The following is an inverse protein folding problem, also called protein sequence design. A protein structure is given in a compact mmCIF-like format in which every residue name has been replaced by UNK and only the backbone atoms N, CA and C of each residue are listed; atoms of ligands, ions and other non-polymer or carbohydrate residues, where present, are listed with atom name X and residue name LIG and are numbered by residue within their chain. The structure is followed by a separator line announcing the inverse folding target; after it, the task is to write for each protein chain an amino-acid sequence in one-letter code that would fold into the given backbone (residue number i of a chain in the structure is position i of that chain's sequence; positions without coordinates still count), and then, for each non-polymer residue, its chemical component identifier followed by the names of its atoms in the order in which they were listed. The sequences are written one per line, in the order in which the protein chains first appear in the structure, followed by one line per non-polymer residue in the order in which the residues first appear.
data_IF_323361099240
#
_entry.id   IF_323361099240
#
_cell.length_a   1.000
_cell.length_b   1.000
_cell.length_c   1.000
_cell.angle_alpha   90.00
_cell.angle_beta   90.00
_cell.angle_gamma   90.00
#
_symmetry.space_group_name_H-M   'P 1'
#
loop_
_entity.id
_entity.type
_entity.pdbx_description
1 polymer ?
#
# COMPACT_ATOMS: atom_id res chain seq x y z
N UNK A 1 21.81 17.89 -3.72
CA UNK A 1 22.50 18.01 -1.78
C UNK A 1 21.35 17.33 -1.16
N UNK A 2 21.74 16.77 -0.68
CA UNK A 2 20.44 15.66 0.46
C UNK A 2 20.24 16.58 1.65
N UNK A 3 18.95 16.92 1.90
CA UNK A 3 18.46 17.66 3.09
C UNK A 3 17.32 16.83 3.76
N UNK A 4 17.26 17.22 5.07
CA UNK A 4 16.12 16.66 5.90
C UNK A 4 15.25 17.39 5.75
N UNK A 5 13.72 17.08 5.73
CA UNK A 5 12.44 17.70 5.24
C UNK A 5 11.79 17.98 6.41
N UNK A 6 10.94 19.41 6.30
CA UNK A 6 10.20 19.68 7.44
C UNK A 6 8.76 19.73 6.43
N UNK A 7 7.49 20.16 8.00
CA UNK A 7 6.56 20.08 7.13
C UNK A 7 6.01 21.07 5.72
N UNK A 8 7.01 22.28 5.41
CA UNK A 8 6.37 23.45 4.98
C UNK A 8 7.12 22.86 3.55
N UNK A 9 8.04 22.01 3.74
CA UNK A 9 8.56 20.93 2.23
C UNK A 9 6.88 19.83 1.70
N UNK A 10 6.36 19.87 2.25
CA UNK A 10 5.20 18.78 1.48
C UNK A 10 4.87 18.97 0.39
N UNK A 11 4.17 20.26 0.42
CA UNK A 11 3.84 20.26 -0.99
C UNK A 11 4.80 20.32 -2.17
N UNK A 12 5.86 20.46 -1.77
CA UNK A 12 6.78 20.53 -3.11
C UNK A 12 6.69 18.85 -3.33
N UNK A 13 7.45 17.63 -1.89
CA UNK A 13 7.46 16.66 -1.92
C UNK A 13 6.13 16.04 -2.77
N UNK A 14 5.45 16.27 -2.26
CA UNK A 14 3.77 15.53 -3.20
C UNK A 14 3.57 16.05 -4.42
N UNK A 15 4.35 17.35 -5.27
CA UNK A 15 4.25 17.87 -6.73
C UNK A 15 4.97 17.15 -7.27
N UNK A 16 6.07 16.34 -6.92
CA UNK A 16 7.26 15.90 -7.06
C UNK A 16 6.75 14.19 -7.17
N UNK A 17 6.08 13.54 -5.86
CA UNK A 17 5.39 12.43 -6.22
C UNK A 17 4.41 11.74 -6.96
N UNK A 18 3.41 13.06 -6.86
CA UNK A 18 1.68 12.77 -8.28
C UNK A 18 2.14 12.70 -9.46
N UNK A 19 3.89 13.04 -10.21
CA UNK A 19 4.48 12.40 -11.12
C UNK A 19 4.40 11.12 -11.54
N UNK A 20 4.38 10.49 -10.97
CA UNK A 20 3.87 8.77 -11.05
C UNK A 20 3.37 8.46 -9.56
N UNK A 21 2.10 8.50 -9.65
CA UNK A 21 1.27 8.72 -8.11
C UNK A 21 1.09 6.98 -7.67
N UNK A 22 0.84 6.22 -8.96
CA UNK A 22 0.76 4.80 -8.88
C UNK A 22 1.87 4.14 -7.71
N UNK A 23 2.89 4.55 -8.37
CA UNK A 23 4.60 4.25 -7.52
C UNK A 23 4.72 4.76 -6.46
N UNK A 24 4.29 5.65 -6.47
CA UNK A 24 4.56 6.58 -4.84
C UNK A 24 3.56 6.73 -4.79
N UNK A 25 2.47 5.65 -4.36
CA UNK A 25 1.04 5.83 -3.47
C UNK A 25 1.22 5.89 -2.06
N UNK A 26 2.34 5.24 -1.71
CA UNK A 26 2.69 4.61 0.29
C UNK A 26 3.41 6.32 0.52
N UNK A 27 4.10 6.59 0.00
CA UNK A 27 4.85 7.69 -0.01
C UNK A 27 3.66 9.36 0.28
N UNK A 28 2.89 9.34 -0.93
CA UNK A 28 1.90 9.92 -0.98
C UNK A 28 1.13 9.80 0.49
N UNK A 29 0.82 8.37 0.53
CA UNK A 29 -0.52 8.58 1.49
C UNK A 29 0.10 9.18 2.91
N UNK A 30 1.32 8.29 3.30
CA UNK A 30 2.04 8.57 4.59
C UNK A 30 2.39 9.91 4.59
N UNK A 31 2.52 11.36 3.34
CA UNK A 31 2.73 12.70 3.69
C UNK A 31 1.53 12.93 4.12
N UNK A 32 0.59 12.75 2.90
CA UNK A 32 -0.69 13.53 3.62
C UNK A 32 -1.61 12.99 4.67
N UNK A 33 -1.72 11.29 5.44
CA UNK A 33 -1.78 11.38 6.88
C UNK A 33 -1.07 11.67 8.08
N UNK A 34 0.13 11.82 8.08
CA UNK A 34 0.82 12.14 8.70
C UNK A 34 2.11 13.23 9.03
N UNK A 35 1.86 13.56 7.92
CA UNK A 35 2.64 15.09 7.68
C UNK A 35 4.31 14.66 7.33
N UNK A 36 5.10 15.53 7.36
CA UNK A 36 6.15 15.36 6.97
C UNK A 36 7.40 14.77 7.88
N UNK A 37 7.43 15.27 8.42
CA UNK A 37 7.77 15.72 10.22
C UNK A 37 7.39 15.61 11.42
N UNK A 38 7.37 14.12 11.75
CA UNK A 38 6.62 13.41 12.76
C UNK A 38 7.55 12.04 13.58
N UNK A 39 7.20 11.90 14.89
CA UNK A 39 7.41 11.01 15.68
C UNK A 39 8.13 9.77 15.03
N UNK A 40 7.33 8.86 13.60
CA UNK A 40 7.22 8.04 13.16
C UNK A 40 7.97 8.11 11.64
N UNK A 41 8.19 9.08 11.33
CA UNK A 41 8.23 9.70 9.76
C UNK A 41 9.52 10.46 9.50
N UNK A 42 10.81 10.67 9.09
CA UNK A 42 11.65 11.13 8.58
C UNK A 42 11.22 10.99 6.94
N UNK A 43 11.54 12.32 6.46
CA UNK A 43 11.90 12.53 5.26
C UNK A 43 13.24 13.43 3.83
N UNK A 44 13.87 12.91 3.69
CA UNK A 44 14.78 13.44 2.80
C UNK A 44 14.86 13.61 1.36
N UNK A 45 15.33 14.81 0.58
CA UNK A 45 15.30 14.90 -0.67
C UNK A 45 16.86 15.24 -0.86
N UNK A 46 16.95 14.55 -2.11
CA UNK A 46 18.69 14.71 -3.07
C UNK A 46 17.85 16.11 -4.15
N UNK A 47 18.50 16.84 -3.65
CA UNK A 47 17.78 18.21 -4.90
C UNK A 47 19.46 18.81 -5.77
N UNK A 48 18.93 19.33 -7.01
CA UNK A 48 19.77 20.36 -7.29
C UNK A 48 19.27 21.41 -7.84
N UNK A 49 20.18 21.89 -9.13
CA UNK A 49 19.00 23.73 -9.24
C UNK A 49 18.04 23.25 -10.65
N UNK A 50 18.09 22.02 -11.14
CA UNK A 50 16.88 21.48 -11.87
C UNK A 50 16.10 20.92 -10.74
N UNK A 51 15.82 20.43 -9.61
CA UNK A 51 15.16 20.24 -8.95
C UNK A 51 15.00 19.00 -8.16
N UNK A 52 14.21 18.27 -7.20
CA UNK A 52 14.38 17.16 -6.68
C UNK A 52 14.67 15.91 -7.97
N UNK A 53 16.06 15.02 -7.51
CA UNK A 53 16.16 13.66 -8.07
C UNK A 53 15.96 12.54 -7.41
N UNK A 54 15.69 12.66 -6.11
CA UNK A 54 14.93 11.14 -4.89
C UNK A 54 14.36 11.70 -3.66
N UNK A 55 13.47 11.34 -3.16
CA UNK A 55 12.82 11.31 -2.10
C UNK A 55 13.35 9.71 -1.36
N UNK A 56 13.66 10.13 -0.16
CA UNK A 56 14.02 8.65 0.85
C UNK A 56 12.82 9.06 2.42
N UNK A 57 12.51 8.30 1.74
CA UNK A 57 11.13 8.28 3.44
C UNK A 57 11.08 7.54 4.18
N UNK A 58 11.63 7.39 5.15
CA UNK A 58 11.16 6.68 6.45
C UNK A 58 9.95 6.57 7.11
N UNK A 59 9.03 5.66 6.99
CA UNK A 59 7.84 5.51 7.99
C UNK A 59 8.09 4.19 8.48
N UNK A 60 8.10 4.26 10.15
CA UNK A 60 8.52 2.92 11.01
C UNK A 60 9.49 2.13 10.34
N UNK A 61 9.39 0.82 9.83
CA UNK A 61 10.65 0.12 9.74
C UNK A 61 10.74 0.07 8.25
N UNK A 62 9.97 0.80 7.54
CA UNK A 62 9.98 1.17 5.95
C UNK A 62 10.89 2.16 5.28
N UNK A 63 11.36 1.95 3.97
CA UNK A 63 12.16 3.31 3.57
C UNK A 63 11.23 3.01 2.19
N UNK A 64 10.96 4.57 1.55
CA UNK A 64 10.36 4.24 -0.01
C UNK A 64 11.66 5.19 -0.13
N UNK A 65 12.32 4.60 -1.55
CA UNK A 65 12.89 5.50 -2.50
C UNK A 65 12.24 5.49 -3.65
N UNK A 66 11.94 6.95 -3.75
CA UNK A 66 11.51 7.28 -4.98
C UNK A 66 12.41 8.69 -5.84
N UNK A 67 12.83 8.31 -7.10
CA UNK A 67 13.20 8.93 -7.82
C UNK A 67 12.75 8.89 -9.53
N UNK A 68 12.19 9.59 -10.53
CA UNK A 68 11.91 9.51 -11.23
C UNK A 68 13.34 9.41 -12.71
N UNK A 69 14.14 9.96 -12.25
CA UNK A 69 15.68 10.05 -12.95
C UNK A 69 16.52 8.38 -12.70
N UNK A 70 15.87 7.84 -12.23
CA UNK A 70 16.26 6.21 -11.46
C UNK A 70 17.97 6.40 -10.97
N UNK A 71 17.93 8.21 -10.20
CA UNK A 71 19.06 8.56 -9.51
C UNK A 71 19.45 7.63 -8.08
N UNK A 72 19.86 7.60 -7.33
CA UNK A 72 20.08 7.30 -6.10
C UNK A 72 21.42 7.58 -5.42
N UNK A 73 21.41 7.93 -4.52
CA UNK A 73 22.55 7.93 -3.33
C UNK A 73 23.15 6.78 -2.96
N UNK A 74 24.07 5.83 -2.81
CA UNK A 74 24.12 4.87 -1.94
C UNK A 74 25.23 5.42 -0.99
N UNK A 75 25.74 6.31 -0.79
CA UNK A 75 26.41 6.51 0.53
C UNK A 75 25.33 6.97 1.53
N UNK A 76 24.44 7.39 1.39
CA UNK A 76 23.48 8.40 1.90
C UNK A 76 22.50 7.15 2.48
N UNK A 77 22.29 6.01 1.17
CA UNK A 77 21.79 4.99 1.46
C UNK A 77 22.16 4.07 3.01
N UNK A 78 23.57 3.92 2.71
CA UNK A 78 24.29 2.96 3.64
C UNK A 78 24.35 4.00 4.69
N UNK A 79 24.55 5.06 4.98
CA UNK A 79 24.27 6.01 6.05
C UNK A 79 22.70 5.91 6.83
N UNK A 80 21.84 5.89 6.48
CA UNK A 80 20.44 4.63 6.53
C UNK A 80 19.99 3.67 7.43
N UNK A 81 21.09 2.76 6.28
CA UNK A 81 21.21 1.23 6.92
C UNK A 81 22.01 1.51 8.19
N UNK A 82 22.93 2.61 8.38
CA UNK A 82 24.00 2.32 10.00
C UNK A 82 23.01 2.48 10.79
N UNK A 83 22.23 3.98 10.64
CA UNK A 83 21.14 4.71 11.38
C UNK A 83 20.26 3.55 12.24
N UNK A 84 19.69 3.20 10.86
CA UNK A 84 18.59 3.16 11.24
C UNK A 84 17.93 1.20 11.37
N UNK A 85 19.05 0.40 11.33
CA UNK A 85 19.38 -0.91 11.10
C UNK A 85 18.61 -1.37 9.86
N UNK A 86 18.17 -2.35 9.59
CA UNK A 86 17.55 -3.67 8.94
C UNK A 86 15.71 -2.71 8.79
N UNK A 87 16.20 -2.30 7.41
CA UNK A 87 14.48 -1.79 7.17
C UNK A 87 14.00 -2.68 5.60
N UNK A 88 12.53 -2.29 5.66
CA UNK A 88 12.27 -2.84 4.38
C UNK A 88 12.23 -1.56 3.18
N UNK A 89 12.95 -2.26 2.46
CA UNK A 89 13.00 -0.88 0.88
C UNK A 89 11.95 -1.18 0.36
N UNK A 90 11.51 -0.23 -0.48
CA UNK A 90 10.49 -0.18 -1.51
C UNK A 90 10.75 0.89 -2.35
N UNK A 91 10.24 0.56 -3.70
CA UNK A 91 10.67 1.82 -4.84
C UNK A 91 10.47 1.13 -6.33
N UNK A 92 10.44 2.05 -7.66
CA UNK A 92 10.87 1.18 -8.47
C UNK A 92 11.61 -0.19 -8.75
N UNK A 93 11.52 -0.77 -9.17
CA UNK A 93 13.17 -1.73 -9.41
C UNK A 93 14.29 -1.32 -10.18
N UNK A 94 13.83 -0.16 -11.16
CA UNK A 94 15.36 0.42 -11.87
C UNK A 94 16.05 1.66 -10.79
N UNK A 95 14.97 1.61 -9.77
CA UNK A 95 16.06 3.03 -8.89
C UNK A 95 16.66 1.72 -7.61
N UNK A 96 16.07 0.68 -7.13
CA UNK A 96 16.57 -0.20 -6.32
C UNK A 96 17.56 -1.60 -6.82
N UNK A 97 17.76 -1.45 -8.12
CA UNK A 97 18.52 -2.30 -8.97
C UNK A 97 19.90 -1.60 -8.46
N UNK A 98 19.84 -0.20 -8.50
CA UNK A 98 21.16 0.36 -8.33
C UNK A 98 21.65 0.97 -6.69
N UNK A 99 20.83 0.50 -5.89
CA UNK A 99 21.40 0.69 -4.74
C UNK A 99 22.05 -0.64 -4.26
N UNK A 100 22.80 -0.41 -3.80
CA UNK A 100 24.09 -1.14 -3.03
C UNK A 100 23.86 -1.94 -1.38
N UNK A 101 22.95 -2.75 -1.45
CA UNK A 101 22.19 -3.15 -0.14
C UNK A 101 23.43 -4.35 0.12
N UNK A 102 23.38 -4.52 1.49
CA UNK A 102 24.06 -5.41 2.22
C UNK A 102 23.95 -7.35 1.82
N UNK A 103 24.16 -7.68 1.57
CA UNK A 103 23.34 -9.66 1.27
C UNK A 103 22.61 -9.77 1.90
N UNK A 104 22.24 -9.11 3.08
CA UNK A 104 21.26 -9.56 3.87
C UNK A 104 20.31 -9.30 3.80
N UNK A 105 19.93 -8.38 2.85
CA UNK A 105 18.53 -7.94 1.91
C UNK A 105 18.24 -8.98 0.71
N UNK A 106 17.36 -9.45 0.76
CA UNK A 106 16.19 -9.90 -0.14
C UNK A 106 15.58 -9.53 -0.92
N UNK A 107 15.46 -9.18 -2.32
CA UNK A 107 14.89 -8.80 -3.03
C UNK A 107 13.96 -9.88 -3.70
N UNK A 108 12.90 -8.63 -3.49
CA UNK A 108 11.21 -9.47 -3.95
C UNK A 108 10.08 -8.50 -5.12
N UNK A 109 10.52 -8.91 -6.21
CA UNK A 109 10.77 -8.15 -7.11
C UNK A 109 8.07 -8.20 -7.05
N UNK A 110 7.65 -7.27 -7.25
CA UNK A 110 6.37 -7.23 -7.35
C UNK A 110 5.54 -6.30 -8.47
N UNK A 111 4.46 -7.13 -8.72
CA UNK A 111 4.00 -6.29 -9.91
C UNK A 111 3.02 -5.35 -9.24
N UNK A 112 3.12 -3.77 -9.99
CA UNK A 112 1.86 -2.79 -9.40
C UNK A 112 1.40 -2.70 -10.72
N UNK A 113 0.03 -2.85 -10.44
CA UNK A 113 -1.34 -2.50 -11.59
C UNK A 113 -2.38 -1.99 -10.82
N UNK A 114 -3.22 -0.50 -11.98
CA UNK A 114 -3.73 0.14 -11.63
C UNK A 114 -5.01 -0.40 -12.30
N UNK A 115 -6.05 0.31 -11.60
CA UNK A 115 -8.11 -0.18 -11.56
C UNK A 115 -7.85 0.98 -12.67
N UNK A 116 -8.74 1.23 -13.60
CA UNK A 116 -9.54 2.69 -13.56
C UNK A 116 -11.03 2.39 -13.93
N UNK A 117 -11.23 1.50 -14.13
CA UNK A 117 -12.50 0.69 -14.60
C UNK A 117 -12.39 -0.71 -14.46
N UNK A 118 -14.16 -0.95 -13.59
CA UNK A 118 -14.12 -2.17 -13.19
C UNK A 118 -15.02 -3.22 -14.55
N UNK A 119 -14.69 -4.33 -14.98
CA UNK A 119 -15.63 -4.86 -15.66
C UNK A 119 -17.39 -5.43 -15.04
N UNK A 120 -18.07 -5.12 -15.51
CA UNK A 120 -19.51 -5.06 -14.83
C UNK A 120 -19.70 -6.88 -15.16
N UNK A 121 -18.97 -7.43 -15.36
CA UNK A 121 -19.49 -8.81 -15.52
C UNK A 121 -19.18 -9.80 -13.89
N UNK A 122 -18.25 -8.69 -13.14
CA UNK A 122 -18.25 -9.40 -11.94
C UNK A 122 -18.92 -8.64 -11.21
N UNK A 123 -19.32 -7.14 -11.55
CA UNK A 123 -20.43 -6.91 -10.58
C UNK A 123 -21.44 -7.36 -10.35
N UNK A 124 -22.24 -8.09 -11.35
CA UNK A 124 -23.49 -8.88 -11.82
C UNK A 124 -23.39 -10.17 -11.59
N UNK A 125 -23.78 -10.00 -9.81
CA UNK A 125 -23.46 -11.70 -9.50
C UNK A 125 -24.38 -11.30 -8.26
N UNK A 126 -25.05 -12.52 -7.67
CA UNK A 126 -26.13 -12.78 -6.39
C UNK A 126 -25.02 -12.87 -5.40
N UNK A 127 -23.82 -12.48 -5.41
CA UNK A 127 -22.96 -13.15 -4.26
C UNK A 127 -22.53 -12.04 -2.90
N UNK A 128 -23.29 -12.56 -1.43
CA UNK A 128 -23.26 -11.01 -0.58
C UNK A 128 -21.91 -10.94 -0.27
N UNK A 129 -21.40 -9.32 -0.70
CA UNK A 129 -20.27 -8.69 -0.57
C UNK A 129 -20.18 -7.76 -0.27
N UNK A 130 -19.74 -7.55 0.84
CA UNK A 130 -20.03 -6.28 1.65
C UNK A 130 -18.86 -5.65 2.33
N UNK A 131 -18.69 -4.42 2.73
CA UNK A 131 -18.17 -3.95 3.97
C UNK A 131 -18.00 -4.36 4.91
N UNK A 132 -17.43 -4.56 5.74
CA UNK A 132 -17.85 -5.26 7.17
C UNK A 132 -17.44 -4.37 8.02
N UNK A 133 -18.70 -4.76 9.23
CA UNK A 133 -18.73 -3.71 10.35
C UNK A 133 -17.76 -4.26 11.54
N UNK A 134 -18.34 -3.60 12.90
CA UNK A 134 -17.01 -4.08 13.86
C UNK A 134 -17.54 -5.79 14.72
N UNK A 135 -18.77 -6.36 14.01
CA UNK A 135 -19.59 -7.23 14.53
C UNK A 135 -18.81 -8.44 13.61
N UNK A 136 -18.51 -8.34 12.64
CA UNK A 136 -17.52 -9.29 11.45
C UNK A 136 -15.71 -9.26 12.01
N UNK A 137 -15.35 -8.39 12.66
CA UNK A 137 -13.87 -8.30 13.04
C UNK A 137 -13.53 -9.50 13.12
N UNK A 138 -14.15 -10.23 14.14
CA UNK A 138 -13.18 -11.55 14.81
C UNK A 138 -13.37 -12.57 13.43
N UNK A 139 -14.65 -12.59 13.13
CA UNK A 139 -14.45 -13.59 11.61
C UNK A 139 -13.41 -13.20 10.58
N UNK A 140 -13.60 -11.89 10.11
CA UNK A 140 -12.46 -11.64 9.41
C UNK A 140 -11.03 -11.58 9.41
N UNK A 141 -10.81 -11.34 10.91
CA UNK A 141 -9.58 -12.16 11.83
C UNK A 141 -9.14 -13.46 11.53
N UNK A 142 -10.30 -14.20 12.06
CA UNK A 142 -9.62 -15.69 11.52
C UNK A 142 -9.76 -16.03 10.57
N UNK A 143 -10.59 -15.75 9.39
CA UNK A 143 -10.34 -16.26 8.06
C UNK A 143 -9.12 -15.42 7.13
N UNK A 144 -8.79 -13.87 7.65
CA UNK A 144 -7.70 -13.81 6.83
C UNK A 144 -6.09 -13.96 7.78
N UNK A 145 -6.05 -15.03 9.15
CA UNK A 145 -4.77 -15.39 9.58
C UNK A 145 -4.69 -16.53 8.71
N UNK A 146 -5.96 -17.81 8.46
CA UNK A 146 -6.21 -18.83 7.37
C UNK A 146 -5.26 -18.86 6.84
N UNK A 147 -5.75 -17.35 5.69
CA UNK A 147 -5.35 -17.48 4.71
C UNK A 147 -3.74 -17.08 4.34
N UNK A 148 -3.51 -16.36 4.99
CA UNK A 148 -1.92 -15.18 5.19
C UNK A 148 -0.98 -15.47 6.51
N UNK A 149 -2.10 -16.30 7.16
CA UNK A 149 -0.56 -16.48 8.73
C UNK A 149 -1.15 -15.28 9.58
N UNK A 150 -0.31 -15.10 10.43
CA UNK A 150 -0.76 -14.33 11.50
C UNK A 150 0.03 -13.40 11.62
N UNK A 151 -0.04 -12.50 10.56
CA UNK A 151 0.63 -11.01 9.96
C UNK A 151 0.26 -9.46 10.48
N UNK A 152 -1.43 -9.99 10.64
CA UNK A 152 -2.49 -8.63 10.98
C UNK A 152 -3.10 -8.72 12.35
N UNK A 153 -2.68 -7.92 13.54
CA UNK A 153 -3.05 -8.19 14.52
C UNK A 153 -5.12 -8.28 14.88
N UNK A 154 -5.44 -8.94 15.67
CA UNK A 154 -7.03 -8.54 15.30
C UNK A 154 -7.47 -7.04 15.93
N UNK A 155 -6.63 -6.29 16.67
CA UNK A 155 -6.82 -4.93 17.43
C UNK A 155 -6.40 -3.86 16.59
N UNK A 156 -5.76 -4.44 15.28
CA UNK A 156 -5.35 -3.53 14.32
C UNK A 156 -6.28 -3.41 13.39
N UNK A 157 -7.37 -4.39 13.28
CA UNK A 157 -8.51 -4.66 12.37
C UNK A 157 -9.43 -4.04 12.87
N UNK A 158 -9.51 -4.11 14.58
CA UNK A 158 -10.60 -3.37 15.41
C UNK A 158 -10.50 -1.84 15.26
N UNK A 159 -9.25 -1.47 15.76
CA UNK A 159 -8.67 -0.05 15.25
C UNK A 159 -9.09 0.90 13.87
N UNK A 160 -9.36 -0.15 13.32
CA UNK A 160 -9.41 0.65 11.86
C UNK A 160 -10.52 0.71 11.20
N UNK A 161 -11.62 -0.30 11.81
CA UNK A 161 -12.68 0.05 11.73
C UNK A 161 -13.54 0.98 12.86
N UNK A 162 -13.18 1.21 14.12
CA UNK A 162 -13.42 1.80 15.05
C UNK A 162 -13.37 3.43 14.32
N UNK A 163 -12.20 4.15 13.99
CA UNK A 163 -11.49 4.70 13.36
C UNK A 163 -11.30 4.63 11.95
N UNK A 164 -11.98 4.61 10.65
CA UNK A 164 -11.72 4.25 9.39
C UNK A 164 -11.55 5.84 8.84
N UNK A 165 -9.72 5.45 8.45
CA UNK A 165 -9.05 6.89 8.10
C UNK A 165 -8.95 6.53 6.67
N UNK A 166 -7.92 5.42 6.88
CA UNK A 166 -7.27 5.17 5.55
C UNK A 166 -7.38 3.37 4.89
N UNK A 167 -7.92 2.99 5.69
CA UNK A 167 -8.36 1.32 5.26
C UNK A 167 -10.22 0.99 5.47
N UNK A 168 -10.32 -0.04 4.46
CA UNK A 168 -11.81 -0.59 4.30
C UNK A 168 -11.57 -2.29 4.60
N UNK A 169 -12.32 -2.87 4.86
CA UNK A 169 -12.26 -4.43 4.56
C UNK A 169 -13.88 -4.58 4.07
N UNK A 170 -13.38 -5.55 3.18
CA UNK A 170 -14.83 -6.52 2.49
C UNK A 170 -14.50 -7.88 2.72
N UNK A 171 -15.81 -8.72 2.63
CA UNK A 171 -15.77 -9.86 2.75
C UNK A 171 -17.23 -10.05 1.91
N UNK A 172 -16.90 -11.69 1.36
CA UNK A 172 -17.68 -12.00 0.48
C UNK A 172 -18.41 -13.31 1.76
N UNK A 173 -19.53 -12.99 1.58
CA UNK A 173 -20.35 -13.92 2.53
C UNK A 173 -20.88 -15.78 1.58
N UNK A 174 -20.53 -16.81 2.70
CA UNK A 174 -21.19 -17.78 1.89
C UNK A 174 -22.39 -18.80 3.05
N UNK A 175 -23.45 -18.55 3.61
CA UNK A 175 -24.09 -19.68 3.92
C UNK A 175 -23.93 -18.66 5.56
N UNK A 176 -23.86 -17.56 5.33
CA UNK A 176 -23.75 -16.47 6.62
C UNK A 176 -21.90 -16.21 6.97
N UNK A 177 -21.09 -17.29 6.17
CA UNK A 177 -20.02 -17.54 6.42
C UNK A 177 -18.63 -16.62 5.41
N UNK A 178 -17.70 -16.11 6.07
CA UNK A 178 -16.62 -15.00 5.22
C UNK A 178 -15.74 -16.05 4.78
N UNK A 179 -16.42 -16.28 3.39
CA UNK A 179 -15.28 -17.42 2.42
C UNK A 179 -14.19 -16.42 1.84
N UNK A 180 -14.37 -15.42 1.40
CA UNK A 180 -13.09 -14.59 0.48
C UNK A 180 -13.34 -13.46 1.01
N UNK A 181 -12.18 -11.97 1.31
CA UNK A 181 -11.51 -11.51 2.00
C UNK A 181 -10.84 -10.38 0.94
N UNK A 182 -10.89 -9.11 1.05
CA UNK A 182 -10.19 -7.91 0.77
C UNK A 182 -10.27 -6.92 1.23
N UNK A 183 -9.15 -5.77 1.45
CA UNK A 183 -8.95 -4.61 1.81
C UNK A 183 -8.11 -3.51 1.13
N UNK A 184 -8.65 -2.56 1.97
CA UNK A 184 -7.80 -1.11 0.78
C UNK A 184 -7.21 -0.79 2.02
N UNK A 185 -6.26 0.00 1.87
CA UNK A 185 -4.91 0.71 2.42
C UNK A 185 -4.42 2.11 1.65
N UNK A 186 -4.29 3.00 2.83
CA UNK A 186 -3.17 3.89 2.09
C UNK A 186 -4.39 5.16 1.08
N UNK A 187 -5.25 4.83 2.06
CA UNK A 187 -6.63 5.61 0.92
C UNK A 187 -5.83 7.49 1.13
N UNK A 188 -6.09 7.97 0.17
CA UNK A 188 -5.95 9.55 0.11
C UNK A 188 -6.91 9.65 -0.71
N UNK A 189 -6.67 10.85 -1.22
CA UNK A 189 -7.07 12.24 -2.13
C UNK A 189 -6.66 11.53 -3.88
N UNK A 190 -7.81 10.91 -4.54
CA UNK A 190 -7.10 10.07 -5.50
C UNK A 190 -6.69 8.80 -5.74
N UNK A 191 -6.20 7.96 -4.36
CA UNK A 191 -5.57 6.79 -4.63
C UNK A 191 -6.41 6.07 -3.52
N UNK A 192 -5.89 4.32 -3.80
CA UNK A 192 -5.88 3.47 -2.81
C UNK A 192 -5.30 2.13 -3.27
N UNK A 193 -4.91 1.59 -2.17
CA UNK A 193 -4.12 -0.01 -2.64
C UNK A 193 -5.01 -0.63 -2.37
N UNK A 194 -5.79 -1.40 -3.07
CA UNK A 194 -5.96 -3.12 -2.57
C UNK A 194 -5.29 -3.83 -2.42
N UNK A 195 -5.57 -4.47 -0.94
CA UNK A 195 -4.28 -5.64 -0.17
C UNK A 195 -5.25 -6.72 0.41
N UNK A 196 -4.59 -7.81 0.73
CA UNK A 196 -4.90 -8.78 1.32
C UNK A 196 -6.41 -9.37 0.81
N UNK A 197 -6.07 -9.34 -0.40
CA UNK A 197 -7.40 -10.27 -1.36
C UNK A 197 -7.07 -12.01 -0.93
N UNK A 198 -7.77 -12.53 -0.87
CA UNK A 198 -7.88 -14.07 -0.54
C UNK A 198 -8.81 -14.90 -0.47
N UNK A 199 -9.21 -16.12 -0.67
CA UNK A 199 -10.42 -16.96 -0.17
C UNK A 199 -9.68 -18.16 0.49
N UNK A 200 -10.50 -18.76 1.41
CA UNK A 200 -10.29 -20.17 1.68
C UNK A 200 -10.36 -20.85 0.78
N UNK A 201 -9.03 -22.36 0.99
CA UNK A 201 -8.74 -22.95 0.11
C UNK A 201 -9.93 -24.10 -0.23
N UNK A 202 -10.82 -24.47 0.58
CA UNK A 202 -12.07 -25.19 0.15
C UNK A 202 -13.41 -24.53 -1.03
N UNK A 203 -13.21 -22.98 -0.97
CA UNK A 203 -13.86 -22.22 -1.76
C UNK A 203 -13.19 -21.31 -2.65
N UNK A 204 -12.13 -21.49 -3.11
CA UNK A 204 -10.52 -21.44 -4.21
C UNK A 204 -11.82 -21.68 -5.28
N UNK A 205 -10.55 -21.24 -6.86
CA UNK A 205 -11.45 -21.53 -8.35
C UNK A 205 -12.78 -20.91 -8.44
N UNK A 206 -13.42 -20.25 -7.84
CA UNK A 206 -14.92 -20.05 -7.59
C UNK A 206 -14.78 -18.70 -8.26
N UNK A 207 -14.32 -17.60 -8.58
CA UNK A 207 -14.13 -17.05 -9.06
C UNK A 207 -14.71 -15.29 -7.72
N UNK A 208 -14.57 -15.70 -5.97
CA UNK A 208 -15.02 -14.62 -5.53
C UNK A 208 -13.72 -13.55 -4.97
N UNK A 209 -12.25 -14.08 -5.34
CA UNK A 209 -12.08 -12.83 -4.68
C UNK A 209 -11.91 -12.24 -5.85
N UNK A 210 -11.91 -12.24 -7.31
CA UNK A 210 -12.26 -11.52 -8.76
C UNK A 210 -13.57 -10.50 -8.35
N UNK A 211 -14.97 -11.25 -7.83
CA UNK A 211 -15.92 -10.40 -7.28
C UNK A 211 -15.62 -9.68 -6.46
N UNK A 212 -15.02 -10.06 -5.75
CA UNK A 212 -14.91 -9.01 -4.28
C UNK A 212 -13.99 -7.96 -4.47
N UNK A 213 -12.70 -8.35 -5.38
CA UNK A 213 -11.92 -7.25 -6.06
C UNK A 213 -13.30 -6.07 -6.99
N UNK A 214 -13.56 -6.39 -7.32
CA UNK A 214 -14.91 -5.88 -8.95
C UNK A 214 -15.13 -4.83 -7.68
N UNK A 215 -16.29 -5.23 -6.76
CA UNK A 215 -17.10 -4.64 -5.72
C UNK A 215 -16.27 -3.70 -5.15
N UNK A 216 -15.18 -4.00 -4.51
CA UNK A 216 -14.59 -3.05 -3.37
C UNK A 216 -13.92 -1.62 -4.80
N UNK A 217 -13.13 -2.07 -5.69
CA UNK A 217 -12.85 -1.25 -6.80
C UNK A 217 -13.86 -0.14 -7.35
N UNK A 218 -15.38 -0.90 -7.71
CA UNK A 218 -15.85 0.27 -7.91
C UNK A 218 -16.47 0.89 -6.54
N UNK A 219 -16.98 0.55 -5.80
CA UNK A 219 -17.07 1.50 -4.16
C UNK A 219 -16.06 2.38 -4.29
N UNK A 220 -14.47 2.52 -4.45
CA UNK A 220 -13.64 2.89 -4.50
C UNK A 220 -13.74 4.44 -5.79
N UNK A 221 -13.92 3.65 -6.96
CA UNK A 221 -13.86 4.53 -8.00
C UNK A 221 -14.89 5.08 -7.86
N UNK A 222 -15.99 5.13 -7.66
CA UNK A 222 -17.48 6.07 -7.15
C UNK A 222 -16.65 6.88 -6.52
N UNK A 223 -16.63 6.80 -5.30
CA UNK A 223 -16.47 7.53 -4.00
C UNK A 223 -14.86 8.52 -4.09
N UNK A 224 -13.99 8.28 -5.23
CA UNK A 224 -13.00 8.98 -5.47
C UNK A 224 -12.63 9.46 -6.71
N UNK A 225 -13.62 9.12 -7.65
CA UNK A 225 -12.90 9.45 -8.81
C UNK A 225 -11.62 9.38 -9.65
N UNK A 226 -10.52 8.36 -9.32
CA UNK A 226 -9.50 7.95 -9.43
C UNK A 226 -9.02 6.83 -9.70
N UNK A 227 -7.72 6.47 -10.54
CA UNK A 227 -7.49 4.78 -10.69
C UNK A 227 -6.92 4.38 -9.27
N UNK A 228 -7.17 3.16 -8.79
CA UNK A 228 -6.41 2.67 -7.63
C UNK A 228 -5.83 1.39 -8.30
N UNK A 229 -4.39 1.40 -7.59
CA UNK A 229 -3.43 0.77 -7.31
C UNK A 229 -3.72 -0.43 -6.87
N UNK A 230 -3.39 -1.85 -7.39
CA UNK A 230 -3.15 -3.21 -7.07
C UNK A 230 -1.87 -3.89 -7.03
N UNK A 231 -1.28 -4.31 -5.89
CA UNK A 231 -0.31 -4.61 -5.76
C UNK A 231 -0.49 -6.32 -5.57
N UNK A 232 0.31 -7.39 -6.55
CA UNK A 232 0.10 -8.31 -6.68
C UNK A 232 2.04 -8.76 -6.57
N UNK A 233 1.59 -9.50 -5.05
CA UNK A 233 2.79 -9.96 -4.48
C UNK A 233 2.56 -11.69 -4.85
N UNK A 234 3.56 -12.46 -5.70
CA UNK A 234 3.58 -13.67 -6.26
C UNK A 234 4.35 -14.39 -4.94
N UNK A 235 3.13 -14.48 -4.46
CA UNK A 235 3.41 -16.02 -3.70
C UNK A 235 3.24 -17.10 -4.29
N UNK A 236 4.37 -17.49 -4.36
CA UNK A 236 4.63 -19.02 -4.57
C UNK A 236 5.06 -19.69 -3.35
#
# INVERSE_FOLDING_TARGET
MIKKCINEDARKLLDYLYLDKVMNLFAIGDILNFGVDSETMDVWVDEDEKGIKTIYLKYLSNMVISSNSDEVDNDFVAKLIEEYGHMNFNGKTSVLSKVNFPETYVRKPCYFASIEHVNEKFLNNDEDIRRIGLDDAKAYHLVQTSIFGDHLKFEDIKNNLEHPKSARYYALYKDGNIVSIGASTAECEGLAMIVSVGTIESERKKGYASKLVAKLSDDLLKEKDYPIPLQFTNYR
#
